data_IF_505894556541
#
_entry.id   IF_505894556541
#
_cell.length_a   1.000
_cell.length_b   1.000
_cell.length_c   1.000
_cell.angle_alpha   90.00
_cell.angle_beta   90.00
_cell.angle_gamma   90.00
#
_symmetry.space_group_name_H-M   'P 1'
#
loop_
_entity.id
_entity.type
_entity.pdbx_description
1 polymer ?
#
# COMPACT_ATOMS: atom_id res chain seq x y z
N UNK A 1 -2.95 2.39 -22.18
CA UNK A 1 -3.24 3.21 -20.86
C UNK A 1 -4.26 2.14 -19.71
N UNK A 2 -3.60 1.87 -18.60
CA UNK A 2 -4.91 1.32 -17.63
C UNK A 2 -5.75 2.01 -17.44
N UNK A 3 -6.78 1.72 -17.28
CA UNK A 3 -8.08 3.15 -16.26
C UNK A 3 -8.25 2.69 -15.32
N UNK A 4 -7.82 4.05 -14.31
CA UNK A 4 -7.74 4.55 -12.85
C UNK A 4 -8.90 3.45 -12.40
N UNK A 5 -8.91 2.53 -11.68
CA UNK A 5 -9.78 2.23 -10.63
C UNK A 5 -11.02 3.13 -10.50
N UNK A 6 -12.27 2.95 -9.90
CA UNK A 6 -13.08 3.49 -10.02
C UNK A 6 -13.23 3.09 -8.22
N UNK A 7 -14.29 4.27 -6.85
CA UNK A 7 -13.74 3.43 -5.90
C UNK A 7 -15.21 2.30 -5.24
N UNK A 8 -15.24 1.54 -4.60
CA UNK A 8 -16.23 0.87 -4.28
C UNK A 8 -16.89 1.98 -3.16
N UNK A 9 -18.01 1.86 -3.25
CA UNK A 9 -19.26 2.62 -2.46
C UNK A 9 -19.18 1.90 -1.13
N UNK A 10 -18.45 0.65 -0.73
CA UNK A 10 -18.12 0.73 0.87
C UNK A 10 -16.38 0.49 1.02
N UNK A 11 -16.19 1.22 2.10
CA UNK A 11 -14.81 1.27 2.86
C UNK A 11 -14.80 0.14 3.72
N UNK A 12 -13.47 -0.50 4.17
CA UNK A 12 -13.23 -1.19 5.11
C UNK A 12 -12.45 -0.30 6.70
N UNK A 13 -12.62 -0.48 7.64
CA UNK A 13 -11.54 0.36 8.96
C UNK A 13 -11.49 -1.04 9.62
N UNK A 14 -9.99 -1.26 9.62
CA UNK A 14 -10.20 -2.58 11.07
C UNK A 14 -8.15 -2.82 10.80
N UNK A 15 -8.02 -3.34 11.92
CA UNK A 15 -6.70 -3.68 12.80
C UNK A 15 -6.63 -4.93 12.57
N UNK A 16 -7.77 -6.23 12.60
CA UNK A 16 -7.58 -7.27 12.54
C UNK A 16 -7.57 -7.80 11.22
N UNK A 17 -5.97 -8.24 10.42
CA UNK A 17 -5.76 -8.48 9.27
C UNK A 17 -6.63 -9.99 8.87
N UNK A 18 -7.08 -11.36 9.59
CA UNK A 18 -7.97 -11.77 9.11
C UNK A 18 -9.29 -11.74 8.59
N UNK A 19 -9.84 -10.60 9.94
CA UNK A 19 -11.43 -10.31 9.37
C UNK A 19 -11.56 -9.64 8.40
N UNK A 20 -10.45 -8.50 8.05
CA UNK A 20 -10.46 -7.54 7.11
C UNK A 20 -10.66 -7.95 6.09
N UNK A 21 -9.35 -9.77 5.64
CA UNK A 21 -9.09 -10.08 4.39
C UNK A 21 -10.45 -10.75 3.84
N UNK A 22 -11.32 -11.71 4.81
CA UNK A 22 -12.21 -12.28 4.88
C UNK A 22 -13.51 -11.05 4.25
N UNK A 23 -13.39 -10.37 5.10
CA UNK A 23 -14.59 -9.28 4.08
C UNK A 23 -14.32 -8.57 3.25
N UNK A 24 -13.15 -8.47 2.90
CA UNK A 24 -12.43 -8.16 1.55
C UNK A 24 -12.89 -8.81 0.60
N UNK A 25 -12.79 -10.03 0.57
CA UNK A 25 -12.98 -11.64 -0.03
C UNK A 25 -14.29 -11.52 -0.41
N UNK A 26 -15.76 -10.73 -0.05
CA UNK A 26 -17.09 -10.60 -0.37
C UNK A 26 -17.12 -9.27 -2.13
N UNK A 27 -16.08 -8.71 -2.07
CA UNK A 27 -15.94 -7.70 -2.97
C UNK A 27 -15.31 -8.35 -4.52
N UNK A 28 -16.00 -9.10 -5.32
CA UNK A 28 -15.43 -9.85 -6.54
C UNK A 28 -15.27 -8.89 -7.67
N UNK A 29 -16.03 -7.67 -7.65
CA UNK A 29 -15.86 -6.74 -9.04
C UNK A 29 -14.33 -6.08 -9.19
N UNK A 30 -14.03 -6.31 -10.26
CA UNK A 30 -12.79 -6.32 -10.91
C UNK A 30 -12.93 -4.23 -11.61
N UNK A 31 -11.88 -3.76 -11.45
CA UNK A 31 -11.71 -2.27 -12.09
C UNK A 31 -12.07 -1.44 -10.59
N UNK A 32 -12.76 -2.01 -9.23
CA UNK A 32 -12.90 -1.26 -8.27
C UNK A 32 -11.79 -1.49 -7.13
N UNK A 33 -11.49 -0.48 -7.00
CA UNK A 33 -10.86 -0.07 -5.52
C UNK A 33 -11.57 -0.40 -4.32
N UNK A 34 -11.41 -1.53 -3.39
CA UNK A 34 -12.18 -1.39 -2.13
C UNK A 34 -11.21 -0.95 -1.32
N UNK A 35 -11.22 0.39 -0.61
CA UNK A 35 -10.42 0.82 0.49
C UNK A 35 -10.32 0.30 1.80
N UNK A 36 -9.41 -0.03 2.32
CA UNK A 36 -9.11 -0.49 3.41
C UNK A 36 -8.01 0.27 4.13
N UNK A 37 -8.05 0.72 5.00
CA UNK A 37 -7.56 1.58 6.23
C UNK A 37 -7.76 1.31 7.52
N UNK A 38 -6.11 1.37 8.56
CA UNK A 38 -6.16 0.98 9.94
C UNK A 38 -6.56 1.91 10.63
N UNK A 39 -7.57 1.44 11.86
CA UNK A 39 -8.01 1.97 12.48
C UNK A 39 -6.81 3.36 13.11
N UNK A 40 -7.58 4.09 14.05
CA UNK A 40 -7.06 5.48 14.56
C UNK A 40 -6.69 5.14 15.80
N UNK A 41 -5.09 5.45 15.86
CA UNK A 41 -3.88 5.38 16.43
C UNK A 41 -4.54 5.86 18.22
N UNK A 42 -5.51 5.18 18.84
CA UNK A 42 -5.73 6.33 20.13
C UNK A 42 -4.75 6.24 21.58
N UNK A 43 -3.90 5.88 21.30
CA UNK A 43 -2.97 5.36 22.45
C UNK A 43 -2.11 7.03 22.46
N UNK A 44 -1.90 7.30 20.85
CA UNK A 44 -1.34 8.97 20.73
C UNK A 44 -1.51 10.20 21.78
N UNK A 45 -0.89 11.05 21.56
CA UNK A 45 -1.27 12.41 22.49
C UNK A 45 -2.19 13.44 21.76
N UNK A 46 -1.92 13.12 19.97
CA UNK A 46 -2.69 13.63 19.47
C UNK A 46 -3.93 12.34 18.54
N UNK A 47 -4.56 11.70 18.90
CA UNK A 47 -5.37 11.02 18.46
C UNK A 47 -6.38 11.22 17.53
N UNK A 48 -6.76 12.61 18.14
CA UNK A 48 -8.07 12.92 17.32
C UNK A 48 -7.50 13.72 16.02
N UNK A 49 -6.18 13.66 15.25
CA UNK A 49 -5.89 14.01 13.78
C UNK A 49 -5.61 12.42 13.31
N UNK A 50 -5.89 11.72 13.96
CA UNK A 50 -5.74 10.24 13.65
C UNK A 50 -7.32 10.20 12.78
N UNK A 51 -8.02 10.28 13.73
CA UNK A 51 -9.59 10.23 13.64
C UNK A 51 -9.74 10.71 11.95
N UNK A 52 -9.69 12.38 11.95
CA UNK A 52 -9.58 13.41 11.19
C UNK A 52 -9.26 12.65 9.92
N UNK A 53 -7.96 12.35 9.92
CA UNK A 53 -7.31 11.58 8.68
C UNK A 53 -8.00 10.47 8.41
N UNK A 54 -8.27 9.49 8.86
CA UNK A 54 -8.95 8.17 8.36
C UNK A 54 -10.69 9.06 7.80
N UNK A 55 -11.58 9.56 8.48
CA UNK A 55 -12.67 10.15 8.03
C UNK A 55 -12.36 11.05 6.72
N UNK A 56 -11.67 11.81 6.60
CA UNK A 56 -11.18 12.88 5.61
C UNK A 56 -10.91 11.86 3.64
N UNK A 57 -10.16 10.82 4.31
CA UNK A 57 -9.86 9.53 3.16
C UNK A 57 -11.21 8.91 2.80
N UNK A 58 -12.47 8.87 4.00
CA UNK A 58 -13.26 8.06 3.53
C UNK A 58 -13.62 8.50 2.87
N UNK A 59 -14.35 10.29 2.99
CA UNK A 59 -15.25 10.97 2.36
C UNK A 59 -14.40 11.53 0.84
N UNK A 60 -12.88 11.19 0.80
CA UNK A 60 -12.37 11.70 -0.45
C UNK A 60 -12.67 10.37 -1.36
N UNK A 61 -13.10 9.32 -0.63
CA UNK A 61 -13.54 7.79 -1.57
C UNK A 61 -15.06 7.41 -1.91
N UNK A 62 -15.56 8.96 -1.40
CA UNK A 62 -17.31 8.80 -0.91
C UNK A 62 -18.07 7.58 -0.52
N UNK A 63 -17.18 7.50 0.06
CA UNK A 63 -18.18 5.80 0.64
C UNK A 63 -19.37 6.21 1.30
N UNK A 64 -20.47 5.13 1.41
CA UNK A 64 -21.51 5.59 1.57
C UNK A 64 -21.87 4.47 2.40
N UNK A 65 -20.83 3.23 3.04
CA UNK A 65 -20.98 2.38 3.90
C UNK A 65 -19.85 2.07 4.42
N UNK A 66 -19.33 2.59 5.82
CA UNK A 66 -17.95 1.70 6.24
C UNK A 66 -18.03 0.68 7.78
N UNK A 67 -17.02 -0.45 7.04
CA UNK A 67 -17.41 -1.53 7.86
C UNK A 67 -16.16 -0.88 9.18
N UNK A 68 -16.42 -0.91 10.00
CA UNK A 68 -15.95 -1.16 11.10
C UNK A 68 -15.69 -2.40 11.52
N UNK A 69 -14.61 -3.16 11.43
CA UNK A 69 -13.93 -4.39 11.33
C UNK A 69 -13.31 -4.57 12.68
N UNK A 70 -13.28 -4.99 13.64
CA UNK A 70 -12.86 -5.85 14.81
C UNK A 70 -11.93 -4.11 15.40
N UNK A 71 -12.40 -3.45 15.56
CA UNK A 71 -11.64 -2.10 16.03
C UNK A 71 -12.24 -1.85 17.78
N UNK A 72 -11.14 -1.24 18.45
CA UNK A 72 -11.41 -1.13 19.81
C UNK A 72 -12.55 0.46 19.67
N UNK A 73 -13.66 -0.35 20.66
CA UNK A 73 -14.62 0.27 21.01
C UNK A 73 -14.41 1.73 21.30
N UNK A 74 -13.46 2.64 21.25
CA UNK A 74 -13.11 3.78 21.32
C UNK A 74 -12.96 4.47 20.11
N UNK A 75 -11.92 3.41 19.16
CA UNK A 75 -12.13 3.99 17.83
C UNK A 75 -12.95 3.90 17.33
N UNK A 76 -14.31 2.75 17.24
CA UNK A 76 -15.48 3.10 16.57
C UNK A 76 -16.49 3.88 17.32
N UNK A 77 -16.53 4.59 18.86
CA UNK A 77 -16.84 5.74 19.06
C UNK A 77 -16.72 7.01 18.00
N UNK A 78 -15.19 7.07 18.05
CA UNK A 78 -14.88 8.47 17.71
C UNK A 78 -14.98 8.26 16.45
N UNK A 79 -14.48 7.32 15.56
CA UNK A 79 -15.42 7.50 13.87
C UNK A 79 -16.58 7.75 13.69
N UNK A 80 -17.22 7.03 14.56
CA UNK A 80 -18.96 7.31 14.64
C UNK A 80 -19.51 8.69 14.62
N UNK A 81 -19.29 9.43 15.75
CA UNK A 81 -19.24 10.66 16.20
C UNK A 81 -20.27 11.39 15.11
N UNK A 82 -19.55 11.83 14.21
CA UNK A 82 -19.54 13.42 13.68
C UNK A 82 -20.23 12.38 11.88
N UNK A 83 -20.37 11.16 11.92
CA UNK A 83 -20.94 10.72 10.64
C UNK A 83 -22.53 10.68 10.47
N UNK A 84 -22.79 10.64 9.04
CA UNK A 84 -24.12 10.28 9.12
C UNK A 84 -24.40 8.95 9.56
N UNK A 85 -26.12 8.68 9.73
CA UNK A 85 -26.56 7.83 10.80
C UNK A 85 -26.66 6.13 9.75
N UNK A 86 -26.17 5.90 10.24
CA UNK A 86 -25.82 3.98 9.30
C UNK A 86 -25.07 4.15 8.46
N UNK A 87 -24.12 5.08 8.65
CA UNK A 87 -23.00 4.93 7.73
C UNK A 87 -21.99 4.52 8.14
N UNK A 88 -21.49 4.71 9.52
CA UNK A 88 -20.58 3.62 9.75
C UNK A 88 -21.05 2.37 10.73
N UNK A 89 -20.70 1.12 10.50
CA UNK A 89 -21.39 -0.19 10.98
C UNK A 89 -19.92 -1.02 11.84
N UNK A 90 -20.30 -0.73 13.03
CA UNK A 90 -19.22 -1.97 13.84
C UNK A 90 -19.56 -3.84 13.37
N UNK A 91 -18.45 -4.68 13.16
CA UNK A 91 -18.47 -5.51 12.65
C UNK A 91 -17.59 -6.40 13.69
N UNK A 92 -17.76 -7.61 14.24
CA UNK A 92 -16.75 -8.59 14.82
C UNK A 92 -16.51 -9.80 13.84
N UNK A 93 -17.00 -10.29 12.86
CA UNK A 93 -16.97 -11.19 12.02
C UNK A 93 -17.45 -11.30 10.52
N UNK A 94 -16.82 -12.10 9.78
CA UNK A 94 -17.63 -11.90 8.06
C UNK A 94 -19.12 -11.87 8.23
N UNK A 95 -19.68 -12.93 9.15
CA UNK A 95 -20.92 -13.01 9.05
C UNK A 95 -22.24 -11.78 9.38
N UNK A 96 -21.53 -11.20 10.36
CA UNK A 96 -21.73 -9.44 10.91
C UNK A 96 -22.05 -8.68 9.22
N UNK A 97 -20.62 -8.81 8.83
CA UNK A 97 -20.50 -7.98 8.13
C UNK A 97 -21.08 -8.09 6.47
N UNK A 98 -21.11 -9.49 6.17
CA UNK A 98 -22.17 -9.94 5.18
C UNK A 98 -23.76 -9.69 5.39
N UNK A 99 -24.60 -9.47 6.69
CA UNK A 99 -25.28 -8.83 7.02
C UNK A 99 -25.45 -7.65 6.94
N UNK A 100 -25.00 -6.88 7.78
CA UNK A 100 -24.76 -5.24 7.30
C UNK A 100 -24.34 -4.85 5.64
N UNK A 101 -23.77 -5.91 4.66
CA UNK A 101 -23.40 -5.59 3.33
C UNK A 101 -24.77 -6.15 2.58
N UNK A 102 -25.85 -6.72 3.20
CA UNK A 102 -26.61 -6.86 1.98
C UNK A 102 -27.42 -5.73 1.48
N UNK A 103 -27.85 -6.18 0.44
CA UNK A 103 -28.09 -4.73 -0.72
C UNK A 103 -26.72 -4.14 -1.15
N UNK A 104 -25.40 -4.27 -0.63
CA UNK A 104 -24.64 -3.44 -1.07
C UNK A 104 -23.80 -4.43 -2.10
N UNK A 105 -23.11 -5.88 -1.66
CA UNK A 105 -22.58 -6.56 -2.28
C UNK A 105 -23.08 -7.81 -2.52
N UNK A 106 -23.39 -8.48 -3.43
CA UNK A 106 -23.86 -9.74 -3.84
C UNK A 106 -22.21 -10.82 -4.06
N UNK A 107 -22.20 -11.01 -2.39
CA UNK A 107 -20.82 -11.83 -2.31
C UNK A 107 -20.95 -13.27 -2.56
N UNK A 108 -19.78 -13.78 -2.71
CA UNK A 108 -19.48 -15.02 -3.37
C UNK A 108 -19.81 -16.21 -2.59
N UNK A 109 -21.34 -17.12 -3.28
CA UNK A 109 -21.14 -18.53 -2.35
C UNK A 109 -20.63 -19.72 -1.93
N UNK A 110 -19.39 -19.67 -2.73
CA UNK A 110 -18.03 -20.97 -2.64
C UNK A 110 -17.05 -19.77 -1.49
N UNK A 111 -16.49 -20.97 -1.05
CA UNK A 111 -15.53 -20.74 0.03
C UNK A 111 -14.00 -21.20 -0.35
N UNK A 112 -13.32 -20.26 0.02
CA UNK A 112 -11.66 -20.75 -0.41
C UNK A 112 -11.31 -20.73 1.17
N UNK A 113 -10.82 -22.06 2.02
CA UNK A 113 -9.63 -21.77 2.93
C UNK A 113 -8.19 -21.59 2.77
N UNK A 114 -7.37 -20.74 3.29
CA UNK A 114 -5.84 -20.02 3.50
C UNK A 114 -5.65 -20.07 4.80
N UNK A 115 -4.53 -19.96 5.03
CA UNK A 115 -3.81 -20.00 6.09
C UNK A 115 -3.49 -18.49 6.81
N UNK A 116 -3.23 -18.56 7.81
CA UNK A 116 -2.80 -16.87 8.87
C UNK A 116 -1.98 -15.96 7.63
N UNK A 117 -0.93 -16.68 7.04
CA UNK A 117 0.02 -15.81 6.26
C UNK A 117 -0.25 -15.54 4.96
N UNK A 118 0.73 -15.45 4.36
CA UNK A 118 0.51 -14.44 2.99
C UNK A 118 -0.89 -14.23 2.61
N UNK A 119 -1.56 -13.57 3.53
CA UNK A 119 -3.29 -13.28 3.03
C UNK A 119 -3.48 -12.14 1.78
N UNK A 120 -2.68 -11.54 1.57
CA UNK A 120 -3.12 -10.74 0.45
C UNK A 120 -2.92 -11.50 -1.10
N UNK A 121 -1.73 -12.80 -0.98
CA UNK A 121 -2.04 -13.85 -2.19
C UNK A 121 -3.72 -14.49 -2.23
N UNK A 122 -3.72 -15.14 -0.76
CA UNK A 122 -5.04 -15.87 -0.59
C UNK A 122 -6.02 -14.51 -0.80
N UNK A 123 -6.22 -13.67 -0.44
CA UNK A 123 -7.59 -13.03 -0.76
C UNK A 123 -7.96 -12.48 -1.98
N UNK A 124 -6.20 -12.22 -3.42
CA UNK A 124 -6.10 -11.64 -4.21
C UNK A 124 -6.84 -13.16 -5.06
N UNK A 125 -6.45 -14.46 -4.96
CA UNK A 125 -7.09 -15.32 -5.35
C UNK A 125 -8.32 -16.13 -5.14
N UNK A 126 -8.70 -15.46 -4.32
CA UNK A 126 -10.12 -15.93 -3.48
C UNK A 126 -11.01 -15.00 -4.56
N UNK A 127 -11.00 -13.15 -4.65
CA UNK A 127 -11.41 -12.14 -5.35
C UNK A 127 -11.33 -12.75 -6.73
N UNK A 128 -10.68 -12.99 -7.36
CA UNK A 128 -10.33 -13.62 -8.58
C UNK A 128 -11.12 -15.01 -9.19
N UNK A 129 -11.33 -15.93 -8.27
CA UNK A 129 -12.01 -17.32 -8.30
C UNK A 129 -13.52 -16.78 -7.85
N UNK A 130 -14.16 -15.60 -7.53
CA UNK A 130 -15.35 -15.03 -7.04
C UNK A 130 -15.58 -16.37 -6.03
N UNK A 131 -14.52 -16.29 -4.56
CA UNK A 131 -14.80 -17.28 -3.34
C UNK A 131 -14.51 -16.29 -2.60
N UNK A 132 -15.74 -16.75 -1.13
CA UNK A 132 -15.12 -16.02 -0.37
C UNK A 132 -13.87 -16.33 0.86
N UNK A 133 -12.89 -16.00 1.07
CA UNK A 133 -12.33 -16.27 2.25
C UNK A 133 -12.35 -16.55 3.36
N UNK A 134 -11.77 -17.52 3.67
CA UNK A 134 -12.13 -18.54 5.24
C UNK A 134 -10.73 -18.50 5.82
N UNK A 135 -10.46 -17.82 6.67
CA UNK A 135 -9.00 -18.07 7.28
C UNK A 135 -9.11 -18.94 8.25
N UNK A 136 -8.16 -20.43 8.32
CA UNK A 136 -8.51 -21.43 9.53
C UNK A 136 -6.77 -21.01 10.02
N UNK A 137 -6.48 -21.91 11.77
CA UNK A 137 -5.39 -21.66 11.82
C UNK A 137 -4.28 -22.13 11.18
N UNK A 138 -3.99 -22.29 10.05
CA UNK A 138 -3.24 -23.69 9.18
C UNK A 138 -1.97 -22.79 8.57
N UNK A 139 -1.30 -23.28 8.03
CA UNK A 139 0.15 -23.20 6.86
C UNK A 139 -1.26 -22.42 5.98
N UNK A 140 -0.89 -20.88 5.56
CA UNK A 140 -0.93 -20.97 4.13
C UNK A 140 -0.12 -21.54 3.05
N UNK A 141 -0.76 -21.85 1.81
CA UNK A 141 -0.14 -22.42 0.41
C UNK A 141 1.64 -21.50 0.63
N UNK A 142 2.40 -21.74 0.03
CA UNK A 142 3.61 -21.63 -0.39
C UNK A 142 3.53 -20.87 -1.73
N UNK A 143 2.67 -20.49 -2.52
CA UNK A 143 2.52 -19.10 -3.26
C UNK A 143 2.73 -17.99 -3.00
N UNK A 144 3.56 -17.41 -3.66
CA UNK A 144 3.70 -16.10 -2.81
C UNK A 144 3.50 -14.62 -4.38
N UNK A 145 3.56 -15.73 -5.37
CA UNK A 145 2.97 -14.90 -7.35
C UNK A 145 1.71 -15.23 -7.56
N UNK A 146 0.69 -14.01 -7.06
CA UNK A 146 -0.54 -14.22 -8.19
C UNK A 146 -0.17 -13.26 -9.71
N UNK A 147 -0.56 -14.00 -10.29
CA UNK A 147 -0.23 -13.68 -12.29
C UNK A 147 -1.44 -12.68 -12.29
N UNK A 148 -0.94 -11.49 -12.97
CA UNK A 148 -2.46 -10.85 -13.64
C UNK A 148 -1.84 -10.52 -14.81
N UNK A 149 -2.12 -9.07 -15.10
CA UNK A 149 -1.48 -8.21 -16.74
C UNK A 149 -0.52 -7.48 -15.85
N UNK A 150 0.49 -7.62 -17.04
CA UNK A 150 1.66 -7.61 -17.16
C UNK A 150 2.38 -5.59 -16.93
N UNK A 151 1.09 -4.97 -17.22
CA UNK A 151 1.47 -3.89 -17.01
C UNK A 151 2.25 -3.33 -15.71
N UNK A 152 1.97 -3.58 -14.49
CA UNK A 152 2.11 -3.60 -13.33
C UNK A 152 2.27 -4.86 -12.51
N UNK A 153 3.58 -4.72 -11.56
CA UNK A 153 3.63 -5.53 -10.63
C UNK A 153 3.76 -4.98 -9.39
N UNK A 154 2.71 -5.49 -8.57
CA UNK A 154 3.04 -5.08 -6.90
C UNK A 154 3.66 -5.78 -6.08
N UNK A 155 4.70 -5.54 -5.33
CA UNK A 155 5.70 -6.36 -4.39
C UNK A 155 5.76 -5.57 -3.37
N UNK A 156 4.90 -6.67 -2.39
CA UNK A 156 5.11 -6.25 -0.89
C UNK A 156 5.65 -6.85 0.45
N UNK A 157 6.58 -6.15 0.48
CA UNK A 157 6.72 -7.07 2.17
C UNK A 157 6.11 -7.87 2.74
N UNK A 158 6.18 -9.06 2.79
CA UNK A 158 6.12 -10.27 4.15
C UNK A 158 6.17 -9.39 5.32
N UNK A 159 5.07 -9.98 6.74
CA UNK A 159 5.19 -9.58 7.76
C UNK A 159 4.29 -7.92 8.21
N UNK A 160 3.77 -8.04 7.41
CA UNK A 160 3.11 -6.60 7.62
C UNK A 160 1.32 -7.53 6.94
N UNK A 161 1.01 -8.20 7.02
CA UNK A 161 -0.63 -8.72 6.76
C UNK A 161 -1.54 -7.44 6.45
N UNK A 162 -1.76 -6.19 6.88
CA UNK A 162 -3.16 -5.43 6.36
C UNK A 162 -2.41 -4.89 5.32
N UNK A 163 -1.12 -4.42 5.41
CA UNK A 163 -0.04 -4.41 4.10
C UNK A 163 -0.53 -4.90 3.22
N UNK A 164 -0.46 -6.30 2.81
CA UNK A 164 -0.72 -7.07 1.58
C UNK A 164 -1.78 -7.31 1.32
N UNK A 165 -2.98 -6.64 2.24
CA UNK A 165 -4.46 -6.84 1.95
C UNK A 165 -4.76 -5.43 1.42
N UNK A 166 -4.07 -4.62 1.38
CA UNK A 166 -4.47 -3.11 0.92
C UNK A 166 -3.71 -3.33 -0.83
N UNK A 167 -2.28 -3.97 -0.65
CA UNK A 167 -1.34 -3.98 -1.84
C UNK A 167 -2.48 -5.09 -2.48
N UNK A 168 -3.02 -6.07 -2.37
CA UNK A 168 -3.95 -7.28 -2.70
C UNK A 168 -5.10 -7.03 -3.28
N UNK A 169 -6.11 -5.40 -2.65
CA UNK A 169 -6.94 -4.74 -2.63
C UNK A 169 -6.16 -3.96 -4.24
N UNK A 170 -5.29 -3.01 -4.34
CA UNK A 170 -4.84 -2.14 -5.15
C UNK A 170 -4.27 -3.31 -6.35
N UNK A 171 -3.78 -4.16 -6.62
CA UNK A 171 -3.68 -5.66 -7.39
C UNK A 171 -4.55 -5.84 -8.13
N UNK A 172 -6.13 -6.23 -7.70
CA UNK A 172 -7.05 -6.66 -7.63
C UNK A 172 -8.02 -5.34 -8.41
N UNK A 173 -7.60 -4.62 -7.73
CA UNK A 173 -8.68 -2.90 -9.17
C UNK A 173 -8.08 -2.66 -10.22
N UNK A 174 -6.43 -3.08 -10.69
CA UNK A 174 -5.79 -2.53 -11.23
C UNK A 174 -5.50 -3.90 -12.42
N UNK A 175 -5.80 -4.91 -11.92
CA UNK A 175 -5.37 -6.15 -12.56
C UNK A 175 -4.26 -6.61 -12.68
N UNK A 176 -3.25 -5.91 -11.74
CA UNK A 176 -1.92 -5.91 -11.92
C UNK A 176 -1.59 -7.43 -11.11
N UNK A 177 -0.05 -7.84 -11.76
CA UNK A 177 0.44 -8.95 -10.81
C UNK A 177 0.83 -8.72 -9.17
N UNK A 178 1.00 -9.74 -8.66
CA UNK A 178 0.89 -9.40 -7.00
C UNK A 178 1.67 -10.41 -6.30
N UNK A 179 2.94 -10.06 -5.61
CA UNK A 179 4.28 -10.79 -5.18
C UNK A 179 4.51 -10.29 -4.03
N UNK A 180 4.41 -11.51 -2.75
CA UNK A 180 4.94 -11.11 -1.55
C UNK A 180 6.39 -11.86 -1.67
N UNK A 181 7.40 -10.54 -0.98
CA UNK A 181 8.46 -11.30 -0.93
C UNK A 181 8.88 -10.67 0.61
N UNK A 182 10.33 -11.72 0.73
CA UNK A 182 10.52 -11.93 2.09
C UNK A 182 11.20 -10.33 2.68
N UNK A 183 10.85 -9.90 4.14
CA UNK A 183 10.73 -8.91 4.82
C UNK A 183 12.57 -9.06 5.08
N UNK A 184 13.62 -7.87 5.23
CA UNK A 184 14.70 -8.06 6.03
C UNK A 184 14.03 -7.70 7.21
N UNK A 185 15.16 -8.56 7.70
CA UNK A 185 15.09 -8.32 9.57
C UNK A 185 15.65 -6.73 9.78
N UNK A 186 15.35 -6.24 10.70
CA UNK A 186 15.76 -4.68 10.96
C UNK A 186 17.09 -4.49 10.80
N UNK A 187 18.13 -5.67 11.62
CA UNK A 187 19.60 -5.18 11.93
C UNK A 187 19.90 -5.41 10.66
N UNK A 188 19.55 -6.01 9.99
CA UNK A 188 20.02 -6.86 8.68
C UNK A 188 19.93 -5.75 7.71
N UNK A 189 18.43 -4.53 7.66
CA UNK A 189 18.07 -3.55 6.46
C UNK A 189 18.81 -1.98 7.20
N UNK A 190 18.96 -2.10 8.38
CA UNK A 190 19.56 -0.91 8.78
C UNK A 190 21.10 -1.01 8.35
N UNK A 191 21.81 -2.48 8.71
CA UNK A 191 23.07 -2.61 8.06
C UNK A 191 23.33 -1.79 6.43
N UNK A 192 22.50 -2.71 5.59
CA UNK A 192 22.40 -2.42 4.62
C UNK A 192 22.26 -0.78 3.92
N UNK A 193 21.46 -0.53 4.50
CA UNK A 193 21.05 0.75 4.02
C UNK A 193 22.59 2.10 4.56
N UNK A 194 23.01 1.74 6.18
CA UNK A 194 24.63 2.22 6.10
C UNK A 194 25.40 2.05 5.22
N UNK A 195 25.14 0.67 4.71
CA UNK A 195 26.05 0.30 3.63
C UNK A 195 26.24 0.87 2.36
N UNK A 196 25.02 1.32 1.76
CA UNK A 196 24.25 2.33 0.65
C UNK A 196 24.85 3.68 0.87
N UNK A 197 24.30 4.56 2.10
CA UNK A 197 24.90 5.93 2.27
C UNK A 197 26.18 6.00 2.29
N UNK A 198 27.06 4.47 2.97
CA UNK A 198 28.43 5.11 2.97
C UNK A 198 29.16 4.71 1.57
N UNK A 199 28.53 4.38 0.47
CA UNK A 199 29.04 4.07 -0.86
C UNK A 199 29.58 5.44 -1.77
N UNK A 200 29.19 6.81 -1.08
CA UNK A 200 30.06 7.60 -1.62
C UNK A 200 31.31 8.08 -1.08
N UNK A 201 31.60 7.46 0.71
CA UNK A 201 32.67 7.90 1.26
C UNK A 201 34.49 7.52 0.88
N UNK A 202 34.62 6.41 0.12
CA UNK A 202 35.69 6.32 -0.84
C UNK A 202 35.60 4.67 -1.45
N UNK A 203 36.34 4.75 -2.01
CA UNK A 203 37.43 3.28 -3.24
C UNK A 203 36.13 3.42 -4.74
N UNK A 204 35.75 2.37 -5.24
CA UNK A 204 35.15 1.32 -6.04
C UNK A 204 34.00 1.44 -5.85
N UNK A 205 33.19 2.76 -5.82
CA UNK A 205 31.55 2.69 -5.58
C UNK A 205 30.89 1.93 -6.61
N UNK A 206 31.26 1.63 -7.79
CA UNK A 206 30.48 0.98 -9.16
C UNK A 206 30.78 -0.56 -8.87
N UNK A 207 31.35 -1.18 -8.09
CA UNK A 207 31.66 -2.48 -7.62
C UNK A 207 31.00 -2.64 -6.47
N UNK A 208 30.83 -1.87 -5.40
CA UNK A 208 30.21 -1.90 -4.45
C UNK A 208 28.90 -2.06 -4.60
N UNK A 209 28.23 -0.92 -5.34
CA UNK A 209 26.91 -0.62 -5.64
C UNK A 209 26.26 -2.11 -6.37
N UNK A 210 27.19 -2.47 -7.14
CA UNK A 210 26.71 -3.72 -7.90
C UNK A 210 26.39 -5.28 -7.15
N UNK A 211 27.63 -4.99 -6.03
CA UNK A 211 27.63 -6.13 -5.05
C UNK A 211 25.67 -6.07 -4.52
N UNK A 212 26.26 -5.02 -3.96
CA UNK A 212 24.43 -4.89 -3.12
C UNK A 212 23.36 -5.01 -4.02
N UNK A 213 23.07 -4.80 -5.54
CA UNK A 213 22.26 -5.00 -6.45
C UNK A 213 21.90 -6.24 -6.10
N UNK A 214 23.50 -7.24 -6.53
CA UNK A 214 23.40 -8.40 -6.55
C UNK A 214 23.12 -9.55 -5.68
N UNK A 215 22.97 -8.69 -4.22
CA UNK A 215 23.00 -9.71 -2.93
C UNK A 215 21.27 -8.97 -2.93
N UNK A 216 21.12 -7.92 -3.17
CA UNK A 216 19.21 -8.20 -3.11
C UNK A 216 18.60 -8.62 -4.13
N UNK A 217 18.95 -8.60 -5.52
CA UNK A 217 18.32 -9.22 -6.22
C UNK A 217 18.58 -11.24 -6.08
N UNK A 218 19.31 -12.00 -5.33
CA UNK A 218 19.54 -13.07 -4.71
C UNK A 218 17.96 -13.45 -3.39
N UNK A 219 17.32 -12.30 -3.37
CA UNK A 219 16.63 -12.64 -2.10
C UNK A 219 15.38 -12.34 -2.58
N UNK A 220 15.45 -12.01 -3.94
CA UNK A 220 13.80 -11.78 -4.91
C UNK A 220 13.44 -13.05 -5.67
N UNK A 221 12.58 -13.60 -5.73
CA UNK A 221 12.27 -15.23 -6.34
C UNK A 221 12.57 -14.80 -7.71
N UNK A 222 13.14 -16.17 -8.62
CA UNK A 222 13.52 -16.31 -9.81
C UNK A 222 11.84 -15.73 -10.81
N UNK A 223 12.36 -14.60 -11.32
CA UNK A 223 10.70 -14.04 -12.06
C UNK A 223 11.70 -12.97 -13.72
N UNK A 224 11.17 -13.56 -14.35
CA UNK A 224 11.33 -12.43 -15.48
C UNK A 224 10.37 -11.06 -15.04
N UNK A 225 11.60 -9.94 -14.25
CA UNK A 225 10.99 -8.70 -14.19
C UNK A 225 10.44 -7.69 -15.53
N UNK A 226 11.56 -7.96 -16.15
CA UNK A 226 10.89 -7.14 -17.56
C UNK A 226 9.68 -7.13 -18.42
N UNK A 227 9.04 -8.57 -17.71
CA UNK A 227 8.12 -8.79 -18.66
C UNK A 227 6.96 -7.52 -17.91
N UNK A 228 7.27 -7.00 -16.77
CA UNK A 228 6.67 -5.36 -16.32
C UNK A 228 6.74 -4.68 -16.68
N UNK A 229 6.30 -3.19 -17.41
CA UNK A 229 6.09 -1.95 -17.50
C UNK A 229 7.27 -1.43 -16.43
N UNK A 230 6.23 -1.38 -15.18
CA UNK A 230 6.65 -1.17 -13.75
C UNK A 230 6.04 -2.04 -12.86
N UNK A 231 7.23 -1.69 -11.60
CA UNK A 231 6.92 -2.24 -9.77
C UNK A 231 6.91 -1.26 -9.19
N UNK A 232 5.67 -1.73 -8.14
CA UNK A 232 5.57 -0.72 -6.61
C UNK A 232 5.79 -1.76 -6.20
N UNK A 233 6.75 -1.16 -5.39
CA UNK A 233 7.01 -2.04 -3.95
C UNK A 233 6.51 -1.38 -2.99
N UNK A 234 6.41 -2.07 -2.03
CA UNK A 234 5.58 -1.85 -0.54
C UNK A 234 5.98 -2.70 0.31
N UNK A 235 7.02 -1.54 0.66
CA UNK A 235 8.03 -2.07 1.77
C UNK A 235 8.50 -1.27 3.04
N UNK A 236 9.03 -2.28 4.09
CA UNK A 236 9.22 -1.29 5.33
C UNK A 236 10.98 -0.71 5.24
N UNK A 237 10.80 0.73 4.46
CA UNK A 237 12.11 1.44 4.27
C UNK A 237 13.23 0.89 3.53
N UNK A 238 13.60 -0.24 3.00
CA UNK A 238 14.50 -0.91 2.00
C UNK A 238 14.16 -0.36 0.60
N UNK A 239 14.77 -0.23 -0.29
CA UNK A 239 14.54 0.29 -1.84
C UNK A 239 15.31 -0.70 -2.45
N UNK A 240 14.09 -1.71 -2.76
CA UNK A 240 14.53 -2.90 -3.87
C UNK A 240 14.33 -2.93 -4.77
N UNK A 241 14.05 -1.55 -5.23
CA UNK A 241 14.20 -1.01 -6.87
C UNK A 241 15.84 -1.51 -7.30
N UNK A 242 16.56 -0.96 -6.55
CA UNK A 242 18.28 -1.15 -6.63
C UNK A 242 18.31 -2.96 -6.92
N UNK A 243 17.34 -4.15 -6.80
CA UNK A 243 17.50 -5.09 -6.97
C UNK A 243 17.14 -5.40 -8.61
N UNK A 244 16.26 -4.59 -9.09
CA UNK A 244 15.58 -4.70 -10.93
C UNK A 244 15.94 -2.92 -11.31
N UNK A 245 16.77 -2.63 -11.71
CA UNK A 245 17.30 -1.73 -12.89
C UNK A 245 16.90 -1.59 -14.03
N UNK A 246 16.78 -2.79 -14.48
CA UNK A 246 15.99 -2.96 -15.65
C UNK A 246 14.26 -2.52 -15.86
N UNK A 247 13.97 -2.40 -14.53
CA UNK A 247 12.51 -1.75 -14.78
C UNK A 247 12.13 -0.43 -14.19
N UNK A 248 11.02 0.31 -14.61
CA UNK A 248 10.96 1.12 -13.57
C UNK A 248 10.16 1.08 -12.73
N UNK A 249 10.69 1.39 -11.08
CA UNK A 249 10.05 0.92 -9.98
C UNK A 249 9.53 2.47 -9.06
N UNK A 250 8.59 2.44 -8.36
CA UNK A 250 7.89 2.78 -7.44
C UNK A 250 7.97 2.85 -5.67
N UNK A 251 7.92 3.08 -5.13
CA UNK A 251 7.92 2.68 -3.60
C UNK A 251 7.14 3.33 -2.33
N UNK A 252 5.95 2.46 -1.96
CA UNK A 252 5.63 2.65 -0.86
C UNK A 252 5.93 2.27 0.70
N UNK A 253 5.74 2.79 1.85
CA UNK A 253 6.03 2.33 2.86
C UNK A 253 5.04 1.48 2.93
N UNK A 254 5.36 0.29 3.87
CA UNK A 254 4.29 -0.58 4.25
C UNK A 254 3.26 0.10 5.63
N UNK A 255 4.34 0.90 6.16
CA UNK A 255 3.79 2.32 7.22
C UNK A 255 4.51 2.68 7.63
N UNK A 256 3.87 4.36 8.27
CA UNK A 256 2.51 4.11 8.90
C UNK A 256 1.47 4.54 7.32
N UNK A 257 -0.10 4.39 7.64
CA UNK A 257 -0.86 4.74 7.03
C UNK A 257 -1.33 4.44 5.30
N UNK A 258 -0.54 3.25 5.00
CA UNK A 258 -0.54 2.66 3.74
C UNK A 258 -1.82 2.76 3.36
N UNK A 259 -3.12 2.44 3.70
CA UNK A 259 -4.53 2.11 2.58
C UNK A 259 -4.72 3.51 2.64
N UNK A 260 -4.56 4.74 3.49
CA UNK A 260 -4.93 6.54 3.64
C UNK A 260 -4.19 6.52 2.22
N UNK A 261 -2.42 6.32 1.78
CA UNK A 261 -1.46 6.70 1.11
C UNK A 261 -2.58 6.44 -0.76
N UNK A 262 -2.64 5.06 -0.20
CA UNK A 262 -3.40 4.08 -1.65
C UNK A 262 -4.55 4.88 -2.27
N UNK A 263 -5.49 5.14 -1.31
CA UNK A 263 -6.88 5.59 -1.58
C UNK A 263 -6.53 6.93 -1.84
N UNK A 264 -5.63 8.23 -1.30
CA UNK A 264 -5.16 9.53 -1.90
C UNK A 264 -4.58 9.08 -3.22
N UNK A 265 -3.79 8.69 -3.63
CA UNK A 265 -3.01 8.40 -4.30
C UNK A 265 -4.14 8.49 -5.70
N UNK A 266 -5.21 7.32 -5.37
CA UNK A 266 -6.07 7.04 -6.38
C UNK A 266 -7.07 8.39 -6.69
N UNK A 267 -7.22 8.89 -5.29
CA UNK A 267 -8.48 9.70 -5.73
C UNK A 267 -7.22 11.11 -6.45
N UNK A 268 -6.57 11.36 -6.44
CA UNK A 268 -5.65 12.23 -6.83
C UNK A 268 -5.74 12.22 -8.53
N UNK A 269 -5.70 11.08 -8.96
CA UNK A 269 -5.46 10.86 -9.78
C UNK A 269 -7.15 11.05 -11.13
N UNK A 270 -8.05 10.88 -10.33
CA UNK A 270 -9.48 10.72 -10.95
C UNK A 270 -10.30 12.33 -11.08
N UNK A 271 -8.91 13.46 -10.88
CA UNK A 271 -9.22 14.85 -11.62
C UNK A 271 -7.83 15.34 -12.00
N UNK A 272 -7.82 15.15 -13.53
CA UNK A 272 -6.62 15.51 -14.11
C UNK A 272 -5.70 16.85 -14.07
N UNK A 273 -6.85 17.52 -13.55
CA UNK A 273 -6.71 19.33 -13.24
C UNK A 273 -5.36 18.73 -12.04
N UNK A 274 -5.33 17.85 -11.13
CA UNK A 274 -4.69 17.33 -10.30
C UNK A 274 -3.67 16.92 -10.53
N UNK A 275 -2.64 17.78 -10.73
CA UNK A 275 -1.17 17.45 -10.78
C UNK A 275 -0.48 16.67 -10.07
N UNK A 276 0.41 15.68 -10.37
CA UNK A 276 1.28 14.91 -9.14
C UNK A 276 1.95 15.96 -8.42
N UNK A 277 1.74 16.17 -6.95
CA UNK A 277 2.41 17.49 -6.51
C UNK A 277 3.73 16.89 -5.55
N UNK A 278 4.93 17.27 -6.57
CA UNK A 278 5.75 17.00 -6.50
C UNK A 278 6.72 17.62 -5.40
N UNK A 279 7.12 17.80 -4.18
CA UNK A 279 8.13 18.30 -3.71
C UNK A 279 9.34 17.64 -3.50
N UNK A 280 10.31 18.32 -4.31
CA UNK A 280 11.48 17.92 -3.61
C UNK A 280 12.22 18.75 -2.58
N UNK A 281 12.83 18.32 -1.26
CA UNK A 281 12.90 19.30 -0.12
C UNK A 281 14.68 18.84 0.09
N UNK A 282 15.32 19.48 -0.45
CA UNK A 282 16.69 19.74 -0.45
C UNK A 282 17.17 20.65 0.92
N UNK A 283 17.72 20.06 1.46
CA UNK A 283 19.11 20.53 2.67
C UNK A 283 20.09 21.53 1.72
N UNK A 284 20.09 22.82 1.86
CA UNK A 284 20.59 24.03 1.19
C UNK A 284 22.50 23.79 1.64
N UNK A 285 22.42 23.15 2.71
CA UNK A 285 24.05 22.97 3.41
C UNK A 285 24.94 21.15 2.84
N UNK A 286 24.57 20.82 2.60
CA UNK A 286 25.00 19.23 2.66
C UNK A 286 25.00 18.73 1.05
N UNK A 287 24.28 19.56 0.05
CA UNK A 287 24.36 19.28 -1.38
C UNK A 287 25.46 20.27 -2.06
N UNK A 288 26.65 20.22 -3.05
CA UNK A 288 26.56 20.81 -3.95
C UNK A 288 25.54 21.66 -5.05
N UNK A 289 26.12 22.69 -5.09
CA UNK A 289 25.13 23.12 -6.15
C UNK A 289 24.76 22.84 -7.59
N UNK A 290 26.04 22.12 -8.00
CA UNK A 290 25.80 21.06 -9.15
C UNK A 290 25.06 20.17 -9.63
N UNK A 291 24.55 19.29 -8.98
CA UNK A 291 23.37 18.24 -9.43
C UNK A 291 22.13 19.05 -9.31
N UNK A 292 21.78 19.93 -8.17
CA UNK A 292 20.86 20.56 -8.21
C UNK A 292 19.83 21.66 -9.32
N UNK A 293 21.30 21.94 -9.89
CA UNK A 293 20.85 22.70 -10.87
C UNK A 293 20.74 22.20 -11.93
N UNK A 294 21.11 20.76 -12.67
CA UNK A 294 20.57 20.06 -13.40
C UNK A 294 18.71 19.20 -12.66
N UNK A 295 18.72 19.40 -11.90
CA UNK A 295 17.59 18.56 -11.62
C UNK A 295 16.47 19.84 -11.29
N UNK A 296 16.82 20.81 -11.20
CA UNK A 296 15.87 22.36 -11.74
C UNK A 296 15.76 22.04 -13.05
N UNK A 297 16.47 22.00 -13.85
CA UNK A 297 16.34 22.22 -15.31
C UNK A 297 15.18 21.13 -15.87
N UNK A 298 15.48 19.92 -15.13
CA UNK A 298 14.57 18.85 -15.29
C UNK A 298 13.03 19.15 -14.79
N UNK A 299 12.88 19.81 -13.65
CA UNK A 299 11.21 20.20 -13.21
C UNK A 299 11.21 21.40 -13.91
N UNK A 300 11.40 22.58 -14.16
CA UNK A 300 11.28 23.83 -15.06
C UNK A 300 10.41 23.35 -16.00
N UNK A 301 9.64 22.64 -16.77
CA UNK A 301 8.90 22.05 -17.88
C UNK A 301 7.69 21.47 -16.63
N UNK A 302 7.56 21.27 -15.88
CA UNK A 302 6.30 20.43 -15.44
C UNK A 302 6.09 21.84 -13.91
N UNK A 303 4.82 22.58 -13.52
CA UNK A 303 4.54 23.27 -12.64
C UNK A 303 4.80 22.57 -11.19
N UNK A 304 5.81 22.43 -10.74
CA UNK A 304 6.25 21.90 -9.88
C UNK A 304 6.42 22.62 -8.73
N UNK A 305 6.28 23.05 -7.27
CA UNK A 305 6.86 23.87 -6.56
C UNK A 305 7.99 23.20 -5.65
N UNK A 306 9.27 24.15 -6.01
CA UNK A 306 10.08 23.71 -5.63
C UNK A 306 10.27 25.00 -4.02
N UNK A 307 10.38 24.56 -2.78
CA UNK A 307 10.56 24.99 -1.87
C UNK A 307 11.89 24.85 -1.37
N UNK A 308 12.53 26.02 -1.37
CA UNK A 308 14.23 26.56 -1.00
C UNK A 308 13.60 26.70 0.64
N UNK A 309 14.04 26.46 1.42
CA UNK A 309 13.94 27.40 2.59
C UNK A 309 14.94 28.49 2.72
N UNK A 310 14.69 29.40 3.35
CA UNK A 310 15.43 30.27 3.84
C UNK A 310 16.78 30.23 4.77
N UNK A 311 17.68 30.45 4.64
CA UNK A 311 18.98 30.75 4.86
C UNK A 311 19.06 31.19 6.97
N UNK A 312 18.07 31.89 7.38
CA UNK A 312 17.69 32.42 8.64
C UNK A 312 16.26 32.19 9.31
N UNK A 313 16.45 30.73 10.01
CA UNK A 313 15.76 29.83 10.79
C UNK A 313 16.07 28.95 11.48
N UNK A 314 17.23 29.12 12.47
CA UNK A 314 17.71 28.40 13.88
C UNK A 314 18.02 29.48 14.73
#
# INVERSE_FOLDING_TARGET
MTAIPSFETVAIVGDKPTTVAEIASLFTRPRRYLPVIDGPRMSRPDWSNEVIRRTNALLKAQSRCVILADLHADSVQHLSCDGPDGMFIPVNSVGEAATALKGWVKGPSEKMVWGINNLGVGLLLARRSKKCLQIDGGESPTTNLVSGGTHLLIACEAGNELAQIVASNLAFATDASFLVIPQLALDERDGWLEEIYSLGLSGDVSRRFVAICDRARSRLPELEFRKYKQILFITDSFPWGIAVPECATTHLFSYPDLGRCVLEGIWALHDPSRGARNALLIHPQRVELNPCTRIRRLFEFRLDLMLTLPKSSF
#
